data_IF_945115427289
#
_entry.id   IF_945115427289
#
_cell.length_a   1.000
_cell.length_b   1.000
_cell.length_c   1.000
_cell.angle_alpha   90.00
_cell.angle_beta   90.00
_cell.angle_gamma   90.00
#
_symmetry.space_group_name_H-M   'P 1'
#
loop_
_entity.id
_entity.type
_entity.pdbx_description
1 polymer ?
#
# COMPACT_ATOMS: atom_id res chain seq x y z
N UNK A 1 1.07 -14.39 54.66
CA UNK A 1 -0.85 -13.86 53.85
C UNK A 1 -0.59 -12.48 53.89
N UNK A 2 -0.42 -12.22 53.00
CA UNK A 2 -1.22 -10.24 52.73
C UNK A 2 -1.49 -10.16 51.29
N UNK A 3 -2.11 -9.93 50.58
CA UNK A 3 -2.89 -9.99 49.71
C UNK A 3 -2.83 -8.30 49.16
N UNK A 4 -2.52 -7.57 48.28
CA UNK A 4 -2.04 -6.44 48.05
C UNK A 4 -3.49 -5.98 47.33
N UNK A 5 -4.06 -4.80 47.12
CA UNK A 5 -5.37 -4.13 46.84
C UNK A 5 -4.83 -3.84 45.47
N UNK A 6 -5.64 -4.64 44.52
CA UNK A 6 -5.57 -4.17 42.97
C UNK A 6 -6.80 -2.51 42.84
N UNK A 7 -5.87 -1.70 42.05
CA UNK A 7 -6.35 -0.44 41.26
C UNK A 7 -7.96 -0.39 40.48
N UNK A 8 -8.82 -0.38 40.85
CA UNK A 8 -9.92 0.08 39.75
C UNK A 8 -9.68 1.32 38.90
N UNK A 9 -9.95 0.59 37.82
CA UNK A 9 -10.32 1.37 36.31
C UNK A 9 -11.19 2.22 36.50
N UNK A 10 -11.02 3.66 36.03
CA UNK A 10 -12.41 4.44 35.69
C UNK A 10 -12.57 4.43 34.29
N UNK A 11 -13.79 4.44 33.84
CA UNK A 11 -13.83 4.43 32.18
C UNK A 11 -13.76 5.48 31.38
N UNK A 12 -12.76 6.27 30.61
CA UNK A 12 -12.88 7.46 30.21
C UNK A 12 -13.37 7.29 29.03
N UNK A 13 -14.37 7.80 28.77
CA UNK A 13 -15.59 8.53 27.61
C UNK A 13 -14.61 9.61 27.17
N UNK A 14 -14.42 10.09 25.62
CA UNK A 14 -14.38 11.14 25.25
C UNK A 14 -14.12 11.44 23.77
N UNK A 15 -14.51 10.93 22.89
CA UNK A 15 -14.26 11.45 22.11
C UNK A 15 -14.97 12.61 20.95
N UNK A 16 -13.73 13.86 20.25
CA UNK A 16 -13.94 14.44 19.93
C UNK A 16 -14.91 15.30 19.14
N UNK A 17 -15.71 15.87 19.18
CA UNK A 17 -16.62 16.01 18.16
C UNK A 17 -16.28 16.93 17.17
N UNK A 18 -16.13 16.25 15.63
CA UNK A 18 -16.02 16.73 14.85
C UNK A 18 -17.10 16.92 13.43
N UNK A 19 -18.70 16.30 13.59
CA UNK A 19 -19.24 16.06 13.36
C UNK A 19 -20.27 16.87 13.56
N UNK A 20 -20.46 18.28 13.23
CA UNK A 20 -20.61 19.89 13.07
C UNK A 20 -20.11 20.90 11.72
N UNK A 21 -20.10 20.61 10.76
CA UNK A 21 -19.46 21.26 9.76
C UNK A 21 -20.69 20.77 8.75
N UNK A 22 -22.01 21.01 8.96
CA UNK A 22 -22.98 20.24 7.74
C UNK A 22 -23.61 21.45 7.64
N UNK A 23 -23.38 21.70 5.91
CA UNK A 23 -24.88 22.89 5.61
C UNK A 23 -25.47 24.08 6.16
N UNK A 24 -24.95 25.03 6.25
CA UNK A 24 -25.80 25.72 6.19
C UNK A 24 -25.44 27.56 5.12
N UNK A 25 -25.80 27.38 3.69
CA UNK A 25 -26.06 28.98 3.21
C UNK A 25 -26.21 28.48 1.63
N UNK A 26 -27.66 28.04 1.28
CA UNK A 26 -28.57 28.45 0.64
C UNK A 26 -29.51 29.27 0.65
N UNK A 27 -29.20 30.64 -0.75
CA UNK A 27 -30.31 31.48 -1.40
C UNK A 27 -30.39 32.49 -0.18
N UNK A 28 -29.53 33.89 -0.69
CA UNK A 28 -30.07 35.31 -0.82
C UNK A 28 -30.32 35.55 -2.19
N UNK A 29 -31.23 35.11 -3.24
CA UNK A 29 -31.21 36.31 -4.62
C UNK A 29 -32.04 37.39 -4.35
N UNK A 30 -30.60 38.74 -4.91
CA UNK A 30 -31.97 40.14 -5.02
C UNK A 30 -31.29 40.44 -5.80
N UNK A 31 -31.53 41.21 -6.91
CA UNK A 31 -30.90 41.69 -8.14
C UNK A 31 -30.21 43.31 -7.99
N UNK A 32 -29.27 43.77 -8.46
CA UNK A 32 -28.88 45.01 -9.07
C UNK A 32 -28.15 44.88 -10.39
N UNK A 33 -29.36 44.49 -11.35
CA UNK A 33 -28.53 45.12 -12.41
C UNK A 33 -28.51 46.63 -12.83
N UNK A 34 -27.97 47.33 -12.68
CA UNK A 34 -27.34 48.98 -12.81
C UNK A 34 -26.01 48.71 -13.83
N UNK A 35 -26.66 49.39 -14.95
CA UNK A 35 -26.34 49.68 -16.20
C UNK A 35 -24.89 50.42 -16.22
N UNK A 36 -24.19 50.46 -17.02
CA UNK A 36 -22.62 50.73 -17.19
C UNK A 36 -22.67 50.64 -18.31
N UNK A 37 -22.66 52.23 -19.11
CA UNK A 37 -22.60 52.31 -20.68
C UNK A 37 -21.19 51.95 -21.75
N UNK A 38 -21.53 51.61 -22.60
CA UNK A 38 -20.94 51.26 -23.64
C UNK A 38 -19.84 52.11 -24.07
N UNK A 39 -18.38 52.22 -24.24
CA UNK A 39 -17.90 53.33 -24.80
C UNK A 39 -17.04 52.62 -25.84
N UNK A 40 -17.20 52.20 -27.16
CA UNK A 40 -16.73 51.33 -28.08
C UNK A 40 -15.52 52.47 -28.84
N UNK A 41 -14.42 52.15 -29.33
CA UNK A 41 -13.57 52.85 -30.22
C UNK A 41 -11.79 52.82 -30.01
N UNK A 42 -11.06 52.08 -30.03
CA UNK A 42 -10.30 51.51 -31.41
C UNK A 42 -9.15 52.49 -31.71
N UNK A 43 -7.88 51.79 -32.09
CA UNK A 43 -7.51 51.11 -33.04
C UNK A 43 -6.03 50.58 -32.58
N UNK A 44 -5.73 49.39 -32.88
CA UNK A 44 -4.34 48.82 -34.10
C UNK A 44 -3.02 48.09 -33.05
N UNK A 45 -3.52 46.82 -34.03
CA UNK A 45 -2.38 45.94 -34.27
C UNK A 45 -2.48 44.74 -35.25
N UNK A 46 -1.76 44.54 -36.15
CA UNK A 46 -2.29 43.72 -36.94
C UNK A 46 -2.28 42.31 -36.92
N UNK A 47 -3.34 41.42 -37.04
CA UNK A 47 -3.51 40.02 -38.02
C UNK A 47 -2.31 39.30 -38.26
N UNK A 48 -2.67 37.97 -37.50
CA UNK A 48 -1.27 37.13 -37.50
C UNK A 48 -2.27 35.47 -37.26
N UNK A 49 -3.95 35.69 -37.97
CA UNK A 49 -4.45 34.09 -37.93
C UNK A 49 -3.91 33.07 -38.25
N UNK A 50 -3.94 32.50 -37.28
CA UNK A 50 -3.53 30.85 -37.25
C UNK A 50 -4.58 30.05 -36.65
N UNK A 51 -5.61 29.70 -36.94
CA UNK A 51 -6.22 28.43 -36.71
C UNK A 51 -6.29 27.96 -35.40
N UNK A 52 -7.36 27.71 -34.60
CA UNK A 52 -7.51 26.93 -33.46
C UNK A 52 -7.91 25.62 -33.85
N UNK A 53 -6.65 25.16 -33.76
CA UNK A 53 -6.55 23.76 -33.87
C UNK A 53 -7.19 23.07 -32.18
N UNK A 54 -8.52 22.75 -32.60
CA UNK A 54 -9.20 22.05 -31.25
C UNK A 54 -8.06 20.84 -31.49
N UNK A 55 -7.08 20.21 -30.29
CA UNK A 55 -6.71 19.08 -29.65
C UNK A 55 -7.66 18.67 -29.11
N UNK A 56 -8.92 18.24 -29.93
CA UNK A 56 -9.41 16.44 -29.60
C UNK A 56 -7.97 15.70 -29.67
N UNK A 57 -7.46 15.89 -28.54
CA UNK A 57 -6.73 14.54 -27.79
C UNK A 57 -7.69 13.64 -27.64
N UNK A 58 -8.13 12.62 -28.72
CA UNK A 58 -8.90 11.73 -28.33
C UNK A 58 -8.25 10.80 -26.74
N UNK A 59 -9.01 10.65 -26.02
CA UNK A 59 -8.70 9.92 -24.64
C UNK A 59 -8.33 8.45 -25.43
N UNK A 60 -7.15 8.16 -26.16
CA UNK A 60 -6.90 7.17 -26.36
C UNK A 60 -6.16 6.56 -24.86
N UNK A 61 -7.01 5.83 -24.48
CA UNK A 61 -6.62 4.94 -23.48
C UNK A 61 -5.45 3.96 -23.79
N UNK A 62 -4.15 4.43 -23.50
CA UNK A 62 -3.50 3.52 -24.22
C UNK A 62 -3.81 2.00 -23.15
N UNK A 63 -4.00 1.10 -23.72
CA UNK A 63 -4.23 -0.26 -22.92
C UNK A 63 -2.82 -0.45 -21.74
N UNK A 64 -3.16 -0.70 -20.75
CA UNK A 64 -2.54 -0.72 -19.80
C UNK A 64 -2.04 -1.99 -19.84
N UNK A 65 -0.94 -2.57 -20.01
CA UNK A 65 0.38 -3.63 -20.18
C UNK A 65 -0.50 -4.82 -19.23
N UNK A 66 -1.21 -5.74 -20.10
CA UNK A 66 -2.66 -6.24 -19.52
C UNK A 66 -1.51 -7.50 -18.20
N UNK A 67 -1.38 -7.29 -17.15
CA UNK A 67 -0.33 -8.26 -16.42
C UNK A 67 -0.63 -9.67 -16.58
N UNK A 68 0.58 -10.72 -16.44
CA UNK A 68 0.30 -11.80 -16.67
C UNK A 68 -0.78 -12.46 -15.47
N UNK A 69 -1.27 -13.29 -15.82
CA UNK A 69 -2.44 -14.21 -14.92
C UNK A 69 -1.81 -14.73 -13.77
N UNK A 70 -2.16 -14.83 -12.51
CA UNK A 70 -1.05 -15.71 -11.68
C UNK A 70 -0.91 -16.95 -11.95
N UNK A 71 0.04 -17.29 -11.12
CA UNK A 71 0.87 -18.70 -11.50
C UNK A 71 -0.11 -19.59 -10.23
N UNK A 72 -0.38 -20.81 -10.32
CA UNK A 72 -0.87 -21.39 -9.49
C UNK A 72 -0.21 -21.49 -8.21
N UNK A 73 -1.16 -21.81 -6.91
CA UNK A 73 -0.70 -21.34 -5.32
C UNK A 73 -0.02 -22.71 -5.54
N UNK A 74 1.32 -22.84 -4.46
CA UNK A 74 2.18 -23.83 -4.44
C UNK A 74 0.98 -24.49 -2.85
N UNK A 75 1.98 -25.43 -2.46
CA UNK A 75 1.84 -25.98 -0.55
C UNK A 75 1.70 -24.39 -0.06
N UNK A 76 0.51 -24.43 0.67
CA UNK A 76 1.69 -23.06 1.82
C UNK A 76 2.58 -23.23 2.78
N UNK A 77 3.23 -22.30 3.29
CA UNK A 77 4.12 -22.64 3.97
C UNK A 77 3.63 -22.95 5.47
N UNK A 78 3.88 -23.94 6.36
CA UNK A 78 3.54 -24.12 7.63
C UNK A 78 3.28 -22.58 8.28
N UNK A 79 2.39 -22.42 9.21
CA UNK A 79 2.95 -21.26 10.26
C UNK A 79 3.48 -21.40 11.19
N UNK A 80 4.51 -20.61 11.38
CA UNK A 80 5.56 -21.26 12.35
C UNK A 80 4.91 -20.93 13.95
N UNK A 81 5.59 -21.29 14.75
CA UNK A 81 4.80 -21.35 16.37
C UNK A 81 5.32 -19.64 16.80
N UNK A 82 4.56 -19.04 17.39
CA UNK A 82 4.58 -17.58 17.97
C UNK A 82 5.82 -17.24 18.46
N UNK A 83 6.50 -18.15 19.45
CA UNK A 83 7.31 -18.10 19.68
C UNK A 83 8.83 -18.63 18.80
N UNK A 84 8.76 -19.21 17.82
CA UNK A 84 9.65 -19.90 16.96
C UNK A 84 11.11 -18.58 16.42
N UNK A 85 12.45 -19.36 17.31
CA UNK A 85 13.43 -18.87 17.18
C UNK A 85 13.76 -17.89 15.72
N UNK A 86 13.84 -16.58 15.72
CA UNK A 86 14.53 -15.85 14.90
C UNK A 86 15.78 -16.15 14.43
N UNK A 87 16.43 -16.12 13.67
CA UNK A 87 17.94 -15.96 13.41
C UNK A 87 18.27 -14.34 13.40
N UNK A 88 19.05 -13.73 14.13
CA UNK A 88 19.83 -12.47 13.83
C UNK A 88 19.88 -11.80 12.81
N UNK A 89 19.42 -10.82 12.27
CA UNK A 89 19.13 -10.20 11.31
C UNK A 89 20.42 -9.46 10.64
N UNK A 90 20.76 -9.77 9.35
CA UNK A 90 21.94 -9.91 9.11
C UNK A 90 22.99 -8.00 9.18
N UNK A 91 23.93 -7.96 8.93
CA UNK A 91 24.18 -6.66 9.09
C UNK A 91 24.61 -6.04 7.60
N UNK A 92 24.17 -5.14 6.76
CA UNK A 92 24.39 -4.87 5.39
C UNK A 92 24.98 -3.35 5.25
N UNK A 93 25.63 -2.72 4.60
CA UNK A 93 26.28 -1.42 4.40
C UNK A 93 24.97 -0.46 3.67
N UNK A 94 24.29 -1.04 2.54
CA UNK A 94 23.19 -0.19 1.50
C UNK A 94 21.58 -0.35 2.24
N UNK A 95 22.01 0.25 3.47
CA UNK A 95 19.99 0.16 4.24
C UNK A 95 19.50 1.20 3.68
N UNK A 96 18.32 0.55 3.33
CA UNK A 96 17.24 1.29 2.78
C UNK A 96 16.64 2.82 3.47
N UNK A 97 16.58 4.08 3.32
CA UNK A 97 16.25 4.85 4.41
C UNK A 97 14.69 4.86 4.82
N UNK A 98 15.07 3.89 5.83
CA UNK A 98 13.53 4.09 6.77
C UNK A 98 14.68 3.85 8.02
N UNK A 99 13.00 3.53 9.62
CA UNK A 99 13.70 3.59 10.49
C UNK A 99 14.52 1.90 10.76
N UNK A 100 15.23 1.29 11.88
CA UNK A 100 15.09 0.42 12.31
C UNK A 100 14.45 -0.22 12.78
N UNK A 101 13.64 0.00 13.03
CA UNK A 101 12.27 -0.78 13.75
C UNK A 101 11.75 -0.66 12.50
N UNK A 102 11.35 0.14 11.55
CA UNK A 102 10.80 -0.83 10.25
C UNK A 102 11.10 -1.62 9.44
N UNK A 103 12.29 -1.49 9.30
CA UNK A 103 12.73 -3.17 8.51
C UNK A 103 12.66 -3.94 9.76
N UNK A 104 13.06 -3.93 10.97
CA UNK A 104 12.79 -5.25 11.82
C UNK A 104 11.51 -5.75 11.92
N UNK A 105 10.39 -4.82 11.58
CA UNK A 105 9.04 -5.08 11.83
C UNK A 105 8.15 -5.84 10.18
N UNK A 106 8.99 -5.32 9.51
CA UNK A 106 8.74 -5.93 8.23
C UNK A 106 9.57 -7.34 8.03
N UNK A 107 10.93 -7.39 8.77
CA UNK A 107 10.88 -9.05 8.37
C UNK A 107 10.56 -9.90 9.46
N UNK A 108 10.45 -9.48 10.80
CA UNK A 108 9.63 -9.93 11.74
C UNK A 108 8.03 -10.61 11.49
N UNK A 109 6.83 -9.57 10.36
CA UNK A 109 5.82 -9.90 9.81
C UNK A 109 6.01 -11.17 8.70
N UNK A 110 7.07 -11.01 7.78
CA UNK A 110 7.57 -11.94 7.28
C UNK A 110 7.67 -13.41 7.49
N UNK A 111 8.49 -13.31 8.58
CA UNK A 111 8.81 -14.76 9.36
C UNK A 111 7.47 -15.58 9.70
N UNK A 112 6.54 -14.80 10.57
CA UNK A 112 5.41 -15.38 11.25
C UNK A 112 4.10 -14.77 10.70
N UNK A 113 4.35 -14.47 9.48
CA UNK A 113 2.96 -14.67 8.48
C UNK A 113 2.92 -14.78 6.91
N UNK A 114 3.74 -16.26 7.14
CA UNK A 114 3.64 -16.55 5.31
C UNK A 114 2.52 -16.50 4.73
N UNK A 115 1.53 -16.90 5.59
CA UNK A 115 0.37 -17.08 4.77
C UNK A 115 -0.59 -15.55 4.09
N UNK A 116 0.48 -14.38 4.43
CA UNK A 116 0.13 -13.23 3.93
C UNK A 116 1.19 -13.21 2.47
N UNK A 117 2.54 -12.96 3.04
CA UNK A 117 3.58 -12.15 2.26
C UNK A 117 3.64 -13.15 0.95
N UNK A 118 2.87 -14.52 1.46
CA UNK A 118 3.34 -15.38 -0.11
C UNK A 118 2.13 -14.62 -1.40
N UNK A 119 1.04 -14.19 -1.16
CA UNK A 119 -0.01 -14.30 -1.93
C UNK A 119 -0.32 -12.53 -1.91
N UNK A 120 1.23 -11.71 -1.46
CA UNK A 120 1.27 -10.36 -1.22
C UNK A 120 2.39 -9.41 -2.69
N UNK A 121 2.05 -9.32 -3.73
CA UNK A 121 3.31 -9.14 -4.86
C UNK A 121 4.23 -8.07 -4.06
N UNK A 122 5.23 -7.82 -4.83
CA UNK A 122 6.73 -6.79 -4.63
C UNK A 122 6.54 -6.06 -6.26
N UNK A 123 6.86 -5.07 -6.44
CA UNK A 123 6.60 -4.11 -7.34
C UNK A 123 8.58 -3.43 -7.36
N UNK A 124 9.05 -3.80 -6.93
CA UNK A 124 10.35 -3.55 -7.15
C UNK A 124 11.17 -3.86 -8.20
N UNK A 125 10.50 -4.65 -9.16
CA UNK A 125 11.23 -5.64 -10.63
C UNK A 125 12.21 -6.72 -9.53
N UNK A 126 11.92 -7.29 -8.62
CA UNK A 126 12.64 -8.12 -8.03
C UNK A 126 12.37 -9.15 -8.83
N UNK A 127 11.23 -9.58 -9.27
CA UNK A 127 11.34 -10.78 -10.34
C UNK A 127 12.52 -11.28 -11.06
N UNK A 128 13.14 -10.57 -11.29
CA UNK A 128 14.08 -10.32 -12.54
C UNK A 128 15.18 -11.03 -11.88
N UNK A 129 15.00 -11.42 -10.48
CA UNK A 129 16.17 -12.18 -9.45
C UNK A 129 15.95 -12.95 -9.12
N UNK A 130 14.44 -13.52 -9.21
CA UNK A 130 13.69 -15.08 -9.15
C UNK A 130 12.92 -14.86 -7.74
N UNK A 131 12.60 -13.78 -7.23
CA UNK A 131 11.45 -13.67 -5.99
C UNK A 131 10.02 -13.44 -6.67
N UNK A 132 9.24 -14.15 -6.07
CA UNK A 132 7.91 -14.76 -6.87
C UNK A 132 7.03 -13.82 -5.89
N UNK A 133 7.19 -13.38 -5.05
CA UNK A 133 6.06 -12.43 -3.81
C UNK A 133 7.04 -11.76 -2.94
N UNK A 134 6.33 -10.55 -2.08
CA UNK A 134 7.17 -9.97 -1.13
C UNK A 134 7.54 -10.66 -0.20
N UNK A 135 7.18 -11.56 0.57
CA UNK A 135 8.23 -12.37 1.22
C UNK A 135 9.16 -13.19 0.77
N UNK A 136 9.63 -13.35 -0.37
CA UNK A 136 10.99 -13.78 -0.96
C UNK A 136 11.83 -12.96 -0.56
N UNK A 137 11.54 -11.25 -0.67
CA UNK A 137 12.68 -10.25 -0.35
C UNK A 137 12.87 -10.29 1.15
N UNK A 138 12.68 -11.18 2.01
CA UNK A 138 12.82 -11.23 3.33
C UNK A 138 13.28 -12.78 3.61
N UNK A 139 12.96 -13.46 3.27
CA UNK A 139 13.07 -14.97 3.82
C UNK A 139 13.98 -15.55 2.35
N UNK A 140 14.91 -16.00 2.61
CA UNK A 140 15.99 -16.58 1.92
C UNK A 140 14.81 -18.20 1.64
N UNK A 141 14.94 -18.94 2.66
CA UNK A 141 14.59 -20.39 3.33
C UNK A 141 13.56 -20.52 4.49
N UNK A 142 13.40 -21.37 5.21
CA UNK A 142 12.60 -22.33 6.07
C UNK A 142 12.54 -23.26 6.26
N UNK A 143 12.53 -23.82 7.66
CA UNK A 143 12.51 -25.16 8.33
C UNK A 143 11.62 -25.65 7.72
N UNK A 144 11.05 -26.89 7.81
CA UNK A 144 9.85 -27.93 7.71
C UNK A 144 8.72 -27.31 8.67
N UNK A 145 8.63 -26.74 9.27
CA UNK A 145 8.03 -26.39 10.42
C UNK A 145 7.39 -24.94 10.26
N UNK A 146 8.06 -23.97 9.03
CA UNK A 146 7.86 -22.97 8.47
C UNK A 146 8.81 -21.94 9.25
N UNK A 147 9.63 -22.28 10.20
CA UNK A 147 10.23 -21.35 11.07
C UNK A 147 11.49 -21.04 10.16
N UNK A 148 12.61 -19.64 10.28
CA UNK A 148 13.13 -19.14 9.35
C UNK A 148 14.50 -19.98 9.39
N UNK A 149 15.13 -19.97 8.19
CA UNK A 149 16.40 -20.68 8.25
C UNK A 149 17.59 -19.93 8.01
N UNK A 150 16.96 -19.03 7.09
CA UNK A 150 17.62 -17.84 6.06
C UNK A 150 17.49 -16.70 5.75
N UNK A 151 18.22 -15.72 5.76
CA UNK A 151 17.58 -14.24 5.94
C UNK A 151 17.61 -14.06 4.20
N UNK A 152 16.89 -13.61 3.59
CA UNK A 152 17.04 -12.84 2.47
C UNK A 152 17.51 -11.20 2.60
N UNK A 153 18.47 -10.30 2.31
CA UNK A 153 18.98 -9.16 2.49
C UNK A 153 18.04 -8.22 1.40
N UNK A 154 17.72 -8.91 0.72
CA UNK A 154 16.78 -7.47 -0.53
C UNK A 154 16.10 -6.62 -0.16
N UNK A 155 15.35 -7.44 0.83
CA UNK A 155 14.10 -6.16 1.81
C UNK A 155 14.85 -5.16 2.31
N UNK A 156 16.32 -5.48 2.69
CA UNK A 156 16.63 -4.27 3.91
C UNK A 156 17.72 -3.13 2.81
N UNK A 157 17.70 -3.18 1.52
CA UNK A 157 18.65 -2.55 0.72
C UNK A 157 16.91 -1.93 -0.75
N UNK A 158 15.86 -2.07 -0.34
CA UNK A 158 14.62 -1.85 -1.62
C UNK A 158 13.56 -1.32 -0.36
N UNK A 159 13.01 -0.37 -0.33
CA UNK A 159 12.08 0.69 0.13
C UNK A 159 10.73 0.44 -0.48
N UNK A 160 10.53 -0.14 -1.29
CA UNK A 160 9.50 -0.68 -1.83
C UNK A 160 9.15 -2.36 -1.72
N UNK A 161 10.22 -2.86 -1.39
CA UNK A 161 9.89 -4.05 -0.62
C UNK A 161 9.63 -3.93 1.01
N UNK A 162 10.17 -3.17 1.75
CA UNK A 162 9.80 -2.63 3.19
C UNK A 162 8.29 -1.98 3.36
N UNK A 163 7.87 -0.85 2.53
CA UNK A 163 6.63 -0.25 2.19
C UNK A 163 5.61 -1.34 1.89
N UNK A 164 5.81 -2.11 0.92
CA UNK A 164 4.66 -3.41 0.89
C UNK A 164 4.25 -4.26 2.00
N UNK A 165 5.37 -4.89 2.65
CA UNK A 165 5.74 -5.50 3.75
C UNK A 165 4.20 -5.02 4.91
N UNK A 166 5.10 -3.15 4.99
CA UNK A 166 4.25 -2.92 6.04
C UNK A 166 2.79 -2.27 5.87
N UNK A 167 2.91 -2.00 4.77
CA UNK A 167 1.22 -1.83 4.18
C UNK A 167 0.33 -3.06 4.44
N UNK A 168 0.56 -3.87 4.13
CA UNK A 168 0.03 -5.33 4.57
C UNK A 168 0.28 -6.27 6.14
N UNK A 169 1.02 -5.43 6.53
CA UNK A 169 1.27 -5.49 8.03
C UNK A 169 0.17 -4.60 8.55
N UNK A 170 -0.10 -3.88 8.66
CA UNK A 170 -1.24 -2.71 8.95
C UNK A 170 -2.39 -3.08 8.60
N UNK A 171 -2.60 -3.69 7.31
CA UNK A 171 -4.28 -3.75 7.15
C UNK A 171 -4.32 -5.72 7.83
N UNK A 172 -3.51 -6.59 7.67
CA UNK A 172 -3.53 -7.53 8.61
C UNK A 172 -3.80 -7.24 10.42
N UNK A 173 -3.31 -6.11 10.63
CA UNK A 173 -3.61 -5.69 12.00
C UNK A 173 -4.58 -5.08 12.51
N UNK A 174 -5.71 -4.47 11.26
CA UNK A 174 -7.15 -3.89 10.94
C UNK A 174 -7.95 -5.29 11.05
N UNK A 175 -7.38 -6.60 11.35
CA UNK A 175 -8.21 -7.06 10.74
C UNK A 175 -8.54 -7.49 9.24
N UNK A 176 -8.11 -7.25 8.34
CA UNK A 176 -8.70 -7.24 6.73
C UNK A 176 -8.17 -9.04 6.28
N UNK A 177 -9.05 -9.21 5.31
CA UNK A 177 -8.79 -10.69 4.85
C UNK A 177 -7.50 -10.59 4.09
N UNK A 178 -7.17 -11.97 3.42
CA UNK A 178 -5.62 -12.10 2.96
C UNK A 178 -5.86 -11.46 1.04
N UNK A 179 -7.05 -11.60 0.83
CA UNK A 179 -7.52 -11.48 -0.47
C UNK A 179 -7.48 -9.68 -0.26
N UNK A 180 -8.59 -9.27 0.56
CA UNK A 180 -8.34 -7.93 0.66
C UNK A 180 -7.14 -7.08 1.01
N UNK A 181 -6.32 -7.91 1.82
CA UNK A 181 -4.88 -6.85 1.74
C UNK A 181 -4.28 -7.23 0.39
N UNK A 182 -4.07 -8.12 -0.22
CA UNK A 182 -3.09 -8.11 -1.83
C UNK A 182 -4.00 -7.41 -2.76
N UNK A 183 -5.48 -6.97 -2.55
CA UNK A 183 -6.40 -6.38 -3.60
C UNK A 183 -5.81 -4.71 -3.48
N UNK A 184 -5.98 -4.26 -1.40
CA UNK A 184 -5.35 -2.96 -1.54
C UNK A 184 -3.85 -2.87 -1.84
N UNK A 185 -2.94 -3.80 -1.71
CA UNK A 185 -1.50 -3.70 -1.91
C UNK A 185 -2.04 -3.00 -3.28
N UNK A 186 -2.33 -4.20 -3.98
CA UNK A 186 -2.32 -4.11 -5.93
C UNK A 186 -2.88 -2.96 -6.47
N UNK A 187 -4.03 -2.22 -5.53
CA UNK A 187 -4.49 -0.69 -5.88
C UNK A 187 -3.86 0.50 -5.58
N UNK A 188 -2.92 -0.06 -4.58
CA UNK A 188 -1.80 1.12 -4.05
C UNK A 188 -0.71 1.34 -4.99
N UNK A 189 0.02 0.17 -5.21
CA UNK A 189 0.86 0.16 -6.43
C UNK A 189 0.54 -0.26 -7.74
N UNK A 190 -0.71 0.04 -8.25
CA UNK A 190 -1.21 0.01 -9.62
C UNK A 190 -0.33 0.68 -10.85
N UNK A 191 0.29 1.55 -10.27
CA UNK A 191 1.31 2.53 -11.44
C UNK A 191 2.49 1.51 -11.54
N UNK A 192 2.70 1.24 -10.67
CA UNK A 192 4.00 0.27 -11.35
C UNK A 192 4.12 -1.32 -12.61
N UNK A 193 4.64 -0.80 -13.88
CA UNK A 193 4.46 -1.73 -14.87
C UNK A 193 4.53 -3.08 -14.11
N UNK A 194 5.65 -3.48 -13.43
CA UNK A 194 6.10 -4.48 -13.16
C UNK A 194 5.99 -5.14 -11.70
N UNK A 195 5.29 -6.42 -11.23
CA UNK A 195 5.15 -7.29 -10.37
C UNK A 195 5.66 -8.50 -10.31
N UNK A 196 5.97 -9.05 -8.88
CA UNK A 196 6.05 -10.34 -8.76
C UNK A 196 5.29 -11.23 -9.32
N UNK A 197 5.45 -12.91 -9.72
CA UNK A 197 4.02 -13.49 -10.31
C UNK A 197 3.98 -14.37 -9.41
N UNK A 198 2.92 -13.45 -8.45
CA UNK A 198 2.61 -14.05 -6.91
C UNK A 198 1.22 -14.76 -6.99
N UNK A 199 0.69 -15.84 -6.95
CA UNK A 199 -0.49 -17.04 -6.71
C UNK A 199 -1.52 -16.12 -6.02
N UNK A 200 -2.71 -16.54 -6.06
CA UNK A 200 -3.67 -15.35 -5.33
C UNK A 200 -3.91 -16.55 -3.73
N UNK A 201 -4.16 -16.10 -3.16
CA UNK A 201 -4.43 -17.01 -1.65
C UNK A 201 -5.55 -17.42 -1.77
N UNK A 202 -5.67 -18.24 -1.43
CA UNK A 202 -6.95 -19.61 -1.53
C UNK A 202 -8.01 -19.27 -1.24
N UNK A 203 -8.86 -19.71 -1.63
CA UNK A 203 -10.64 -19.15 -1.63
C UNK A 203 -10.72 -19.61 0.06
N UNK A 204 -12.11 -18.62 0.88
CA UNK A 204 -12.45 -18.82 1.76
C UNK A 204 -13.08 -20.47 1.93
N UNK A 205 -12.56 -21.16 2.95
CA UNK A 205 -13.34 -22.01 3.50
C UNK A 205 -14.80 -21.90 4.03
N UNK A 206 -15.37 -22.92 3.35
CA UNK A 206 -17.16 -22.11 3.36
C UNK A 206 -17.02 -23.48 4.57
#
# INVERSE_FOLDING_TARGET
>A
MSKAPVPRQEPASGGPPWILIGGLLVVAVAAALVLLPSSSDTPGSPDGELASAASETGDESVPSPERPAPPPAGEPTPIPAADAPLPPLPLVSNLVPRSPQDIRDAYIFAAQNPHVLEYVPCYCGCETRGHKRNADCFVQSRNPDGSVREWDTHGMACIVCIDVARHAMRLRASGARVEDVRAAVESTYAAYERQTPTPLPPAPAN
#
